data_IF_064216193172
#
_entry.id   IF_064216193172
#
_cell.length_a   1.000
_cell.length_b   1.000
_cell.length_c   1.000
_cell.angle_alpha   90.00
_cell.angle_beta   90.00
_cell.angle_gamma   90.00
#
_symmetry.space_group_name_H-M   'P 1'
#
loop_
_entity.id
_entity.type
_entity.pdbx_description
1 polymer ?
#
# COMPACT_ATOMS: atom_id res chain seq x y z
N UNK A 1 -26.55 -11.90 -51.17
CA UNK A 1 -27.30 -11.79 -50.06
C UNK A 1 -26.22 -12.71 -48.78
N UNK A 2 -25.50 -13.70 -48.36
CA UNK A 2 -24.79 -14.18 -47.12
C UNK A 2 -23.53 -13.68 -47.13
N UNK A 3 -22.96 -12.70 -47.93
CA UNK A 3 -21.74 -12.12 -47.64
C UNK A 3 -21.91 -10.69 -47.21
N UNK A 4 -23.04 -10.20 -47.28
CA UNK A 4 -23.35 -8.87 -47.62
C UNK A 4 -23.80 -8.70 -45.90
N UNK A 5 -24.48 -9.91 -44.95
CA UNK A 5 -24.97 -10.25 -43.32
C UNK A 5 -23.74 -10.79 -42.45
N UNK A 6 -22.74 -11.28 -43.50
CA UNK A 6 -21.54 -11.53 -42.72
C UNK A 6 -20.47 -10.61 -42.36
N UNK A 7 -20.75 -9.37 -43.25
CA UNK A 7 -19.77 -8.07 -43.43
C UNK A 7 -20.48 -7.45 -42.14
N UNK A 8 -21.50 -6.97 -42.20
CA UNK A 8 -22.28 -6.08 -41.30
C UNK A 8 -22.14 -6.79 -39.77
N UNK A 9 -22.46 -8.25 -39.61
CA UNK A 9 -21.94 -8.70 -38.45
C UNK A 9 -20.60 -8.61 -37.98
N UNK A 10 -19.99 -8.58 -38.73
CA UNK A 10 -18.43 -8.47 -38.48
C UNK A 10 -18.20 -7.05 -37.84
N UNK A 11 -18.57 -6.07 -39.14
CA UNK A 11 -18.45 -4.64 -38.58
C UNK A 11 -19.54 -4.34 -37.22
N UNK A 12 -20.50 -4.90 -37.06
CA UNK A 12 -21.34 -4.49 -35.88
C UNK A 12 -20.57 -5.09 -34.82
N UNK A 13 -19.98 -6.03 -34.66
CA UNK A 13 -19.28 -6.99 -33.27
C UNK A 13 -17.79 -6.10 -33.52
N UNK A 14 -17.23 -5.32 -34.36
CA UNK A 14 -16.18 -4.49 -34.34
C UNK A 14 -16.10 -3.57 -33.74
N UNK A 15 -17.83 -2.51 -34.19
CA UNK A 15 -17.92 -1.47 -33.16
C UNK A 15 -18.29 -1.48 -32.05
N UNK A 16 -19.36 -2.49 -31.67
CA UNK A 16 -19.42 -2.83 -29.99
C UNK A 16 -18.03 -3.17 -29.13
N UNK A 17 -17.00 -3.92 -29.93
CA UNK A 17 -16.18 -3.83 -28.97
C UNK A 17 -14.87 -2.62 -28.99
N UNK A 18 -15.01 -1.92 -29.94
CA UNK A 18 -14.38 -0.17 -29.91
C UNK A 18 -14.87 0.43 -28.96
N UNK A 19 -16.59 0.25 -28.97
CA UNK A 19 -17.36 1.40 -27.95
C UNK A 19 -17.13 0.79 -26.52
N UNK A 20 -16.75 -0.77 -26.18
CA UNK A 20 -16.45 -1.08 -24.93
C UNK A 20 -15.18 -0.47 -24.38
N UNK A 21 -13.95 -0.37 -25.43
CA UNK A 21 -12.75 -0.13 -25.15
C UNK A 21 -12.80 1.41 -24.88
N UNK A 22 -13.76 1.79 -25.62
CA UNK A 22 -13.47 3.65 -26.14
C UNK A 22 -14.13 4.11 -24.03
N UNK A 23 -14.95 2.98 -23.87
CA UNK A 23 -15.54 3.78 -22.41
C UNK A 23 -15.19 3.01 -20.73
N UNK A 24 -13.75 3.20 -21.09
CA UNK A 24 -13.22 3.06 -19.96
C UNK A 24 -13.14 3.98 -18.78
N UNK A 25 -14.12 3.98 -18.21
CA UNK A 25 -13.88 5.50 -17.11
C UNK A 25 -12.81 5.90 -16.47
N UNK A 26 -12.21 7.13 -16.62
CA UNK A 26 -11.07 7.46 -16.34
C UNK A 26 -10.78 7.25 -14.87
N UNK A 27 -10.47 6.12 -14.31
CA UNK A 27 -10.12 6.42 -13.00
C UNK A 27 -9.52 6.74 -12.14
N UNK A 28 -8.58 7.80 -13.02
CA UNK A 28 -7.49 8.66 -12.48
C UNK A 28 -7.72 10.21 -12.21
N UNK A 29 -9.03 10.18 -12.52
CA UNK A 29 -9.53 11.63 -12.10
C UNK A 29 -10.25 12.06 -10.97
N UNK A 30 -9.89 12.83 -9.88
CA UNK A 30 -9.97 12.88 -8.63
C UNK A 30 -11.50 13.00 -8.51
N UNK A 31 -12.35 13.09 -8.80
CA UNK A 31 -13.99 13.06 -8.83
C UNK A 31 -14.42 12.38 -9.57
N UNK A 32 -14.14 11.28 -9.62
CA UNK A 32 -14.35 9.76 -9.91
C UNK A 32 -13.96 8.67 -9.24
N UNK A 33 -13.12 8.81 -8.49
CA UNK A 33 -12.30 7.25 -7.75
C UNK A 33 -13.25 8.01 -6.16
N UNK A 34 -14.22 6.78 -5.78
CA UNK A 34 -14.66 6.75 -4.35
C UNK A 34 -13.72 6.63 -3.13
N UNK A 35 -11.92 5.92 -3.96
CA UNK A 35 -10.93 5.82 -2.54
C UNK A 35 -10.31 7.44 -2.48
N UNK A 36 -10.58 8.32 -2.77
CA UNK A 36 -10.27 9.84 -3.10
C UNK A 36 -11.03 10.62 -2.52
N UNK A 37 -12.09 9.77 -1.88
CA UNK A 37 -12.94 10.81 -1.12
C UNK A 37 -12.94 10.57 0.35
N UNK A 38 -13.17 12.04 1.03
CA UNK A 38 -13.21 12.53 2.41
C UNK A 38 -14.23 11.23 2.94
N UNK A 39 -14.99 11.14 2.45
CA UNK A 39 -15.77 10.01 2.72
C UNK A 39 -14.97 8.94 3.46
N UNK A 40 -14.64 8.18 2.55
CA UNK A 40 -13.94 6.86 2.42
C UNK A 40 -12.74 7.02 3.51
N UNK A 41 -11.86 7.95 3.07
CA UNK A 41 -10.76 8.30 4.45
C UNK A 41 -11.23 8.47 5.29
N UNK A 42 -12.31 9.47 5.74
CA UNK A 42 -12.90 9.32 7.19
C UNK A 42 -13.17 7.59 7.26
N UNK A 43 -14.06 6.87 6.63
CA UNK A 43 -14.28 5.60 6.70
C UNK A 43 -13.17 4.54 7.68
N UNK A 44 -11.84 5.22 6.85
CA UNK A 44 -10.35 3.96 7.10
C UNK A 44 -9.93 4.63 8.35
N UNK A 45 -10.36 5.15 8.69
CA UNK A 45 -9.64 5.99 10.23
C UNK A 45 -8.27 6.68 9.63
N UNK A 46 -8.00 7.50 10.77
CA UNK A 46 -6.59 8.11 11.13
C UNK A 46 -5.13 7.04 10.39
N UNK A 47 -4.39 7.66 9.52
CA UNK A 47 -2.87 6.65 9.08
C UNK A 47 -2.34 6.93 10.74
N UNK A 48 -1.64 6.44 10.83
CA UNK A 48 -0.59 6.25 12.54
C UNK A 48 0.52 7.46 11.62
N UNK A 49 0.83 8.81 12.89
CA UNK A 49 1.44 9.95 12.59
C UNK A 49 2.81 9.50 13.50
N UNK A 50 2.86 8.64 13.97
CA UNK A 50 4.21 7.71 15.22
C UNK A 50 5.32 7.64 14.58
N UNK A 51 6.59 7.47 14.73
CA UNK A 51 7.31 6.81 14.72
C UNK A 51 7.66 5.78 15.79
N UNK A 52 8.63 4.73 15.38
CA UNK A 52 9.23 3.54 16.51
C UNK A 52 11.06 3.83 16.56
N UNK A 53 11.54 3.28 17.05
CA UNK A 53 13.32 2.83 16.66
C UNK A 53 13.65 2.81 15.15
N UNK A 54 12.37 2.22 13.88
CA UNK A 54 13.17 2.27 13.13
C UNK A 54 12.47 2.57 11.69
N UNK A 55 11.02 3.20 12.07
CA UNK A 55 10.40 3.44 10.71
C UNK A 55 9.08 4.63 11.13
N UNK A 56 8.50 4.99 10.31
CA UNK A 56 7.91 6.11 10.67
C UNK A 56 6.20 5.27 9.52
N UNK A 57 5.26 6.24 10.90
CA UNK A 57 3.97 5.38 10.31
C UNK A 57 3.71 6.35 8.66
N UNK A 58 2.65 5.67 7.97
CA UNK A 58 2.15 6.27 6.38
C UNK A 58 1.17 7.64 6.61
N UNK A 59 1.02 8.32 8.26
CA UNK A 59 0.55 9.21 8.18
C UNK A 59 1.41 10.20 7.92
N UNK A 60 2.79 10.65 8.35
CA UNK A 60 3.74 11.24 8.10
C UNK A 60 4.48 11.35 6.30
N UNK A 61 4.07 10.47 5.89
CA UNK A 61 4.26 10.16 4.50
C UNK A 61 3.10 10.94 3.67
N UNK A 62 1.61 10.55 3.96
CA UNK A 62 0.73 11.33 4.09
C UNK A 62 0.78 12.58 3.65
N UNK A 63 0.87 12.98 4.56
CA UNK A 63 1.58 15.20 4.64
C UNK A 63 1.85 15.65 3.51
N UNK A 64 2.37 15.02 2.91
CA UNK A 64 3.05 15.68 1.07
C UNK A 64 2.42 14.76 0.41
N UNK A 65 2.22 13.39 0.29
CA UNK A 65 1.86 12.15 -0.49
C UNK A 65 -0.02 11.92 -0.43
N UNK A 66 -0.62 12.73 0.06
CA UNK A 66 -2.15 12.45 0.04
C UNK A 66 -2.56 13.35 -0.93
N UNK A 67 -3.78 13.71 -0.93
CA UNK A 67 -4.28 15.09 -1.18
C UNK A 67 -3.83 16.74 -0.64
N UNK A 68 -2.72 17.05 -1.02
CA UNK A 68 -2.32 18.10 -0.95
C UNK A 68 -2.83 19.84 -1.63
N UNK A 69 -3.01 20.36 -0.50
CA UNK A 69 -3.81 21.67 -1.06
C UNK A 69 -3.47 22.56 -2.12
N UNK A 70 -2.06 22.05 -2.21
CA UNK A 70 -0.67 22.82 -3.38
C UNK A 70 -0.68 21.94 -4.02
N UNK A 71 -1.33 20.78 -4.97
CA UNK A 71 -1.04 20.05 -5.14
C UNK A 71 0.43 19.39 -5.93
N UNK A 72 1.24 19.44 -4.92
CA UNK A 72 2.70 19.48 -5.27
C UNK A 72 3.31 17.84 -5.62
N UNK A 73 2.72 16.99 -4.97
CA UNK A 73 3.19 15.50 -5.29
C UNK A 73 1.81 14.52 -5.46
N UNK A 74 0.62 15.06 -5.38
CA UNK A 74 -0.59 14.72 -5.96
C UNK A 74 -1.57 14.87 -7.10
N UNK A 75 -0.65 15.76 -7.87
CA UNK A 75 -1.49 15.68 -9.43
C UNK A 75 -0.58 15.82 -10.39
N UNK A 76 -0.73 15.17 -11.14
CA UNK A 76 0.31 14.80 -12.69
C UNK A 76 -0.09 15.52 -13.18
N UNK A 77 1.00 16.16 -14.13
CA UNK A 77 0.75 17.37 -15.24
C UNK A 77 1.03 18.33 -14.73
N UNK A 78 1.55 18.93 -13.39
CA UNK A 78 1.56 20.09 -12.70
C UNK A 78 3.19 20.37 -13.71
N UNK A 79 3.45 21.99 -14.05
CA UNK A 79 4.66 22.51 -14.25
C UNK A 79 4.87 23.00 -12.84
N UNK A 80 6.41 23.21 -12.93
CA UNK A 80 7.02 23.80 -11.59
C UNK A 80 7.43 24.99 -12.02
N UNK A 81 7.05 26.42 -11.33
CA UNK A 81 6.50 26.40 -9.88
C UNK A 81 5.48 26.15 -10.31
N UNK A 82 4.69 25.72 -8.91
CA UNK A 82 3.16 24.84 -9.29
C UNK A 82 2.48 25.82 -9.47
N UNK A 83 1.38 25.73 -10.62
CA UNK A 83 0.42 26.42 -10.54
C UNK A 83 -0.73 25.77 -10.50
N UNK A 84 -1.59 25.84 -9.18
CA UNK A 84 -2.68 24.43 -8.79
C UNK A 84 -3.58 24.38 -11.02
N UNK A 85 -3.26 23.51 -10.89
CA UNK A 85 -4.15 22.29 -12.56
C UNK A 85 -5.25 21.85 -11.87
N UNK A 86 -5.92 22.71 -11.78
CA UNK A 86 -7.65 21.94 -11.47
C UNK A 86 -8.25 20.73 -12.33
N UNK A 87 -7.38 20.78 -12.95
CA UNK A 87 -7.43 19.53 -14.18
C UNK A 87 -6.60 18.15 -14.54
N UNK A 88 -5.68 18.17 -13.52
CA UNK A 88 -4.46 17.91 -13.63
C UNK A 88 -4.98 15.94 -12.81
N UNK A 89 -4.34 15.31 -13.21
CA UNK A 89 -4.97 14.49 -12.46
C UNK A 89 -4.43 13.53 -11.32
N UNK A 90 -5.00 13.26 -10.34
CA UNK A 90 -4.64 12.81 -8.94
C UNK A 90 -3.90 11.60 -9.25
N UNK A 91 -2.41 11.68 -8.99
CA UNK A 91 -1.93 10.55 -8.77
C UNK A 91 -1.39 10.04 -6.68
N UNK A 92 -2.33 10.76 -6.01
CA UNK A 92 -2.15 10.17 -4.78
C UNK A 92 -2.14 9.19 -4.49
N UNK A 93 -0.72 8.82 -4.08
CA UNK A 93 -0.42 7.50 -3.50
C UNK A 93 -0.84 6.88 -2.93
N UNK A 94 -1.21 7.52 -1.39
CA UNK A 94 -1.41 7.32 -0.02
C UNK A 94 -3.15 7.00 -0.07
N UNK A 95 -3.60 7.57 -1.08
CA UNK A 95 -5.69 7.24 -1.04
C UNK A 95 -5.46 5.59 -1.84
N UNK A 96 -5.13 5.23 -2.79
CA UNK A 96 -4.14 4.41 -3.85
C UNK A 96 -4.15 3.37 -2.79
N UNK A 97 -3.00 3.26 -2.08
CA UNK A 97 -2.38 2.24 -0.96
C UNK A 97 -3.44 2.08 -0.08
N UNK A 98 -3.87 2.75 0.83
CA UNK A 98 -4.92 2.77 1.80
C UNK A 98 -5.72 1.83 1.43
N UNK A 99 -6.08 1.57 0.64
CA UNK A 99 -7.32 0.86 -0.11
C UNK A 99 -7.28 -0.63 -0.16
N UNK A 100 -5.51 -0.86 -0.51
CA UNK A 100 -5.37 -2.11 -0.91
C UNK A 100 -5.01 -3.34 0.31
N UNK A 101 -5.01 -4.54 -0.34
CA UNK A 101 -4.74 -5.92 1.11
C UNK A 101 -3.68 -5.57 1.70
N UNK A 102 -2.12 -5.24 1.01
CA UNK A 102 -1.23 -4.52 1.72
C UNK A 102 -1.11 -3.57 3.00
N UNK A 103 -1.94 -2.47 2.66
CA UNK A 103 -2.43 -0.99 3.81
C UNK A 103 -2.91 -2.50 5.10
N UNK A 104 -3.98 -2.98 4.32
CA UNK A 104 -4.56 -3.75 5.34
C UNK A 104 -4.46 -5.34 6.05
N UNK A 105 -3.46 -5.66 5.43
CA UNK A 105 -2.68 -7.07 5.43
C UNK A 105 -2.91 -7.59 7.05
N UNK A 106 -2.14 -6.19 8.36
CA UNK A 106 -2.04 -6.87 9.53
C UNK A 106 -3.28 -6.61 10.71
N UNK A 107 -4.19 -5.79 9.71
CA UNK A 107 -5.46 -5.45 10.17
C UNK A 107 -6.83 -6.58 9.43
N UNK A 108 -6.37 -7.76 8.96
CA UNK A 108 -7.25 -8.88 7.92
C UNK A 108 -7.50 -10.21 9.08
N UNK A 109 -9.02 -10.04 9.48
CA UNK A 109 -9.24 -10.94 10.16
C UNK A 109 -9.16 -12.33 9.80
N UNK A 110 -8.69 -13.04 8.26
CA UNK A 110 -8.90 -14.28 7.91
C UNK A 110 -7.56 -14.46 8.61
N UNK A 111 -6.54 -12.82 8.34
CA UNK A 111 -5.09 -13.87 8.60
C UNK A 111 -5.07 -14.00 9.86
N UNK A 112 -5.75 -13.23 10.81
CA UNK A 112 -5.53 -12.92 12.13
C UNK A 112 -6.12 -14.59 12.72
N UNK A 113 -6.87 -15.08 12.10
CA UNK A 113 -7.72 -16.26 12.44
C UNK A 113 -6.52 -17.09 11.80
N UNK A 114 -5.87 -16.99 11.02
CA UNK A 114 -5.15 -18.36 10.53
C UNK A 114 -3.76 -18.12 11.57
N UNK A 115 -3.41 -16.99 11.89
CA UNK A 115 -2.14 -17.56 12.78
C UNK A 115 -2.87 -17.89 14.07
N UNK A 116 -4.26 -17.64 14.64
CA UNK A 116 -4.20 -18.30 15.66
C UNK A 116 -4.83 -19.86 15.49
N UNK A 117 -5.02 -20.35 14.23
CA UNK A 117 -5.73 -21.34 14.20
C UNK A 117 -4.07 -22.45 14.08
N UNK A 118 -3.07 -22.10 13.22
CA UNK A 118 -1.77 -22.51 13.45
C UNK A 118 -1.58 -22.50 15.00
N UNK A 119 -1.43 -21.54 15.67
CA UNK A 119 -0.60 -21.80 16.93
C UNK A 119 -1.60 -22.50 17.96
N UNK A 120 -3.29 -22.75 17.55
CA UNK A 120 -3.91 -24.13 18.17
C UNK A 120 -3.05 -25.47 17.96
N UNK A 121 -2.82 -25.53 16.77
CA UNK A 121 -2.37 -26.82 16.11
C UNK A 121 -1.06 -27.10 16.29
N UNK A 122 -0.66 -26.29 16.21
CA UNK A 122 0.74 -26.47 16.74
C UNK A 122 1.90 -25.41 18.39
N UNK A 123 0.91 -25.96 19.24
CA UNK A 123 1.12 -24.79 20.61
C UNK A 123 2.31 -24.73 21.31
N UNK A 124 3.34 -25.73 20.76
CA UNK A 124 4.57 -26.00 21.03
C UNK A 124 5.62 -24.48 20.04
N UNK A 125 5.12 -24.32 18.99
CA UNK A 125 5.54 -23.14 17.97
C UNK A 125 4.77 -21.84 18.24
N UNK A 126 3.94 -21.36 19.16
CA UNK A 126 3.42 -20.61 19.40
C UNK A 126 4.41 -18.78 18.92
N UNK A 127 5.60 -18.90 20.11
CA UNK A 127 6.51 -17.79 19.60
C UNK A 127 6.56 -17.90 18.15
N UNK A 128 7.35 -19.05 17.82
CA UNK A 128 8.21 -18.86 15.96
C UNK A 128 6.90 -18.43 15.46
N UNK A 129 5.94 -18.71 15.37
CA UNK A 129 4.44 -18.88 14.32
C UNK A 129 3.92 -16.97 14.60
N UNK A 130 3.80 -16.48 15.97
CA UNK A 130 3.17 -15.44 16.04
C UNK A 130 4.50 -14.33 15.97
N UNK A 131 5.73 -15.00 15.42
CA UNK A 131 6.64 -13.93 15.34
C UNK A 131 7.18 -14.04 13.47
N UNK A 132 6.69 -15.18 12.72
CA UNK A 132 7.02 -15.46 11.45
C UNK A 132 5.79 -14.83 10.60
N UNK A 133 4.68 -14.75 10.98
CA UNK A 133 3.43 -14.36 10.31
C UNK A 133 3.57 -12.28 10.15
N UNK A 134 3.91 -12.06 10.93
CA UNK A 134 4.27 -10.53 11.05
C UNK A 134 5.09 -9.82 10.16
N UNK A 135 6.44 -10.76 10.13
CA UNK A 135 7.44 -10.33 9.21
C UNK A 135 6.95 -9.93 7.70
N UNK A 136 5.72 -10.28 7.08
CA UNK A 136 5.23 -10.38 6.07
C UNK A 136 4.12 -9.18 6.10
N UNK A 137 3.13 -9.81 7.31
CA UNK A 137 1.96 -9.11 7.13
C UNK A 137 1.75 -7.57 7.94
N UNK A 138 2.68 -7.27 8.68
CA UNK A 138 3.17 -6.04 9.97
C UNK A 138 4.40 -5.84 9.93
N UNK A 139 5.33 -5.94 8.99
CA UNK A 139 6.80 -5.79 8.90
C UNK A 139 7.35 -4.45 10.20
N UNK A 140 6.13 -3.37 9.96
CA UNK A 140 6.83 -2.10 10.74
C UNK A 140 6.78 -2.40 12.17
N UNK A 141 6.37 -3.03 13.11
CA UNK A 141 6.08 -3.63 14.41
C UNK A 141 7.42 -5.18 14.53
N UNK A 142 7.32 -6.03 13.78
CA UNK A 142 7.75 -7.05 13.73
C UNK A 142 9.57 -6.67 13.56
N UNK A 143 9.97 -5.96 11.91
CA UNK A 143 11.34 -5.88 11.98
C UNK A 143 11.91 -4.54 13.38
N UNK A 144 10.96 -3.68 13.59
CA UNK A 144 11.37 -2.64 14.88
C UNK A 144 11.54 -2.98 16.22
N UNK A 145 11.08 -4.25 16.96
CA UNK A 145 11.07 -5.12 17.56
C UNK A 145 12.31 -5.72 18.14
N UNK A 146 12.45 -6.63 16.31
CA UNK A 146 13.98 -7.29 16.66
C UNK A 146 15.07 -6.33 16.55
N UNK A 147 14.87 -5.29 15.67
CA UNK A 147 15.48 -4.07 16.41
C UNK A 147 16.46 -3.24 17.49
N UNK A 148 15.08 -3.29 18.09
CA UNK A 148 15.40 -2.94 19.39
C UNK A 148 15.75 -4.02 20.68
N UNK A 149 16.37 -5.34 19.76
CA UNK A 149 16.41 -6.66 20.28
C UNK A 149 15.77 -7.33 20.87
N UNK A 150 14.15 -7.46 20.62
CA UNK A 150 13.37 -8.46 21.17
C UNK A 150 13.55 -9.54 20.34
N UNK A 151 13.85 -10.50 20.81
CA UNK A 151 14.16 -11.96 20.00
C UNK A 151 12.25 -12.89 19.53
N UNK A 152 11.27 -12.38 20.30
CA UNK A 152 9.93 -12.49 19.18
C UNK A 152 9.05 -11.37 19.41
N UNK A 153 8.00 -11.22 18.63
CA UNK A 153 7.06 -10.49 18.44
C UNK A 153 5.97 -11.28 18.21
N UNK A 154 5.04 -10.76 19.24
CA UNK A 154 3.65 -11.51 19.66
C UNK A 154 2.51 -10.96 18.89
N UNK A 155 1.12 -11.89 18.41
CA UNK A 155 0.14 -11.12 17.94
C UNK A 155 -0.58 -10.03 18.95
N UNK A 156 -0.12 -10.69 20.44
CA UNK A 156 -0.66 -9.43 21.42
C UNK A 156 -0.39 -8.04 21.23
N UNK A 157 0.88 -8.01 21.50
CA UNK A 157 2.00 -6.71 20.53
C UNK A 157 1.21 -5.71 19.55
N UNK A 158 1.26 -6.59 18.06
CA UNK A 158 0.87 -6.29 17.24
C UNK A 158 -0.64 -5.89 16.97
N UNK A 159 -1.51 -6.07 18.07
CA UNK A 159 -2.87 -5.18 17.63
C UNK A 159 -3.02 -4.58 18.84
N UNK A 160 -1.77 -4.24 19.24
CA UNK A 160 -1.93 -2.90 20.25
C UNK A 160 -1.03 -1.28 19.31
N UNK A 161 0.16 -2.09 18.45
CA UNK A 161 0.85 -1.27 17.88
C UNK A 161 0.71 -0.52 16.58
N UNK A 162 0.33 0.47 16.29
CA UNK A 162 -0.21 1.45 15.41
C UNK A 162 0.45 1.36 14.21
N UNK A 163 1.69 1.20 14.33
CA UNK A 163 2.26 1.29 13.32
C UNK A 163 2.68 -0.08 12.89
N UNK A 164 2.55 -1.35 13.58
CA UNK A 164 2.28 -3.37 13.10
C UNK A 164 1.05 -2.94 12.14
N UNK A 165 -0.01 -2.19 12.75
CA UNK A 165 -1.42 -2.39 12.18
C UNK A 165 -1.47 -1.40 10.65
N UNK A 166 -0.75 -0.46 10.55
CA UNK A 166 -0.60 0.02 9.39
C UNK A 166 -0.17 -0.53 8.44
N UNK A 167 -0.01 -2.30 8.97
CA UNK A 167 0.75 -3.64 7.91
C UNK A 167 1.45 -3.11 6.67
N UNK A 168 1.49 -3.87 5.95
CA UNK A 168 2.82 -3.29 4.41
C UNK A 168 2.83 -2.06 4.23
N UNK A 169 2.84 -0.75 4.84
CA UNK A 169 2.92 0.90 4.60
C UNK A 169 4.17 0.66 3.53
N UNK A 170 4.27 2.45 3.57
CA UNK A 170 5.52 3.04 2.55
C UNK A 170 7.00 2.78 3.07
N UNK A 171 7.26 2.36 3.94
CA UNK A 171 9.08 2.30 4.57
C UNK A 171 8.79 0.36 4.88
N UNK A 172 7.96 0.14 4.26
CA UNK A 172 8.10 -1.44 4.38
C UNK A 172 8.93 -1.87 3.22
N UNK A 173 8.82 -0.81 2.06
CA UNK A 173 8.98 -1.11 0.68
C UNK A 173 9.99 0.27 0.58
N UNK A 174 10.30 1.12 1.17
CA UNK A 174 10.82 2.55 0.86
C UNK A 174 12.23 2.88 1.76
N UNK A 175 11.81 2.18 2.36
CA UNK A 175 13.36 1.93 3.42
C UNK A 175 14.26 0.08 3.17
N UNK A 176 13.80 -0.31 2.55
CA UNK A 176 14.55 -1.90 2.00
C UNK A 176 15.76 -1.50 1.93
N UNK A 177 16.83 -1.88 2.53
CA UNK A 177 18.21 -1.92 1.65
C UNK A 177 18.67 -2.94 0.37
N UNK A 178 19.25 -2.27 -0.43
CA UNK A 178 20.12 -2.96 -1.48
C UNK A 178 20.47 -4.04 -1.56
N UNK A 179 20.89 -4.28 0.08
CA UNK A 179 21.56 -5.68 0.01
C UNK A 179 20.95 -6.53 0.08
N UNK A 180 21.71 -7.81 -0.67
CA UNK A 180 21.14 -8.91 -0.72
C UNK A 180 19.61 -9.01 -1.72
N UNK A 181 19.52 -8.29 -2.18
CA UNK A 181 17.43 -7.65 -3.18
C UNK A 181 17.88 -9.11 -3.86
N UNK A 182 16.59 -9.78 -3.84
CA UNK A 182 16.70 -10.85 -4.51
C UNK A 182 17.11 -12.43 -4.05
N UNK A 183 17.98 -12.59 -3.34
CA UNK A 183 18.31 -13.25 -2.45
C UNK A 183 17.74 -14.05 -1.43
N UNK A 184 16.42 -13.02 -0.63
CA UNK A 184 15.99 -12.87 0.53
C UNK A 184 14.53 -13.35 0.35
N UNK A 185 14.48 -14.76 0.98
CA UNK A 185 12.91 -15.58 0.89
C UNK A 185 12.19 -15.20 2.36
N UNK A 186 11.33 -15.19 2.47
CA UNK A 186 9.90 -15.40 3.14
C UNK A 186 10.27 -14.13 4.52
N UNK A 187 9.99 -13.34 3.99
CA UNK A 187 10.04 -12.14 4.90
C UNK A 187 11.69 -11.95 5.65
N UNK A 188 12.19 -12.22 5.86
CA UNK A 188 13.66 -12.02 5.95
C UNK A 188 14.15 -10.82 4.88
N UNK A 189 13.64 -9.55 5.43
CA UNK A 189 13.74 -8.45 4.93
C UNK A 189 14.92 -7.35 5.89
N UNK A 190 15.62 -6.58 5.66
CA UNK A 190 16.52 -5.92 5.38
C UNK A 190 16.50 -4.53 5.94
N UNK A 191 16.69 -3.31 6.45
CA UNK A 191 16.02 -2.25 6.40
C UNK A 191 17.27 -1.21 6.85
N UNK A 192 17.39 -0.30 6.24
CA UNK A 192 18.49 1.20 6.73
C UNK A 192 17.63 1.85 7.78
N UNK A 193 18.42 2.54 8.39
CA UNK A 193 17.96 3.60 9.54
C UNK A 193 17.50 4.94 9.27
N UNK A 194 18.55 5.39 8.18
CA UNK A 194 18.35 7.30 7.93
C UNK A 194 17.93 7.42 6.59
N UNK A 195 17.52 6.22 5.24
CA UNK A 195 17.40 6.33 3.90
C UNK A 195 16.09 5.74 3.72
N UNK A 196 15.36 6.97 3.32
CA UNK A 196 13.93 6.54 2.04
C UNK A 196 14.26 6.50 0.46
N UNK A 197 14.16 5.24 0.25
CA UNK A 197 14.44 5.14 -1.26
C UNK A 197 13.21 5.71 -2.32
N UNK A 198 13.58 6.73 -3.48
CA UNK A 198 12.81 6.97 -4.22
C UNK A 198 13.65 7.05 -5.32
N UNK A 199 12.96 7.62 -6.58
CA UNK A 199 12.73 7.39 -7.83
C UNK A 199 14.11 8.21 -8.66
N UNK A 200 13.79 9.44 -7.33
CA UNK A 200 15.24 10.85 -7.83
C UNK A 200 16.33 10.28 -7.05
N UNK A 201 17.68 10.36 -7.57
CA UNK A 201 19.26 10.38 -7.16
C UNK A 201 19.51 11.59 -5.91
N UNK A 202 19.89 10.97 -4.92
CA UNK A 202 19.87 11.52 -3.97
C UNK A 202 18.60 11.96 -2.88
N UNK A 203 17.67 11.66 -3.08
CA UNK A 203 16.61 11.97 -1.98
C UNK A 203 17.09 10.72 -0.78
N UNK A 204 17.07 11.70 0.28
CA UNK A 204 17.44 11.03 1.55
C UNK A 204 16.53 11.43 2.37
#
# INVERSE_FOLDING_TARGET
>A
MKSLVWTLLIAAFGALVFMSSAQRPDRLHAEGNPYHSATFRSAYGGLPDTVNSLFTGSGKCAGCHATDPNHYASIAGQTFPAVPMPDGWNVNVTDDWRSTLMANSAKDPFWQAKVSQEVAVNPSHQLELEDKCPSCHAPLGHFAAHHDGQEFYSMAELLIDSLALDGVSCNACHQQSDENIGQQFSGLLNFVEDTLYGPYGGSK
#
